data_IF_237436988811
#
_entry.id   IF_237436988811
#
_cell.length_a   1.000
_cell.length_b   1.000
_cell.length_c   1.000
_cell.angle_alpha   90.00
_cell.angle_beta   90.00
_cell.angle_gamma   90.00
#
_symmetry.space_group_name_H-M   'P 1'
#
loop_
_entity.id
_entity.type
_entity.pdbx_description
1 polymer ?
#
# COMPACT_ATOMS: atom_id res chain seq x y z
N UNK A 1 7.31 24.48 7.09
CA UNK A 1 6.96 24.94 5.66
C UNK A 1 5.83 24.63 5.53
N UNK A 2 4.93 25.81 4.61
CA UNK A 2 3.82 25.39 4.35
C UNK A 2 3.67 24.83 2.93
N UNK A 3 3.49 23.91 2.86
CA UNK A 3 3.31 22.51 1.17
C UNK A 3 1.83 22.77 0.91
N UNK A 4 1.63 23.08 -0.57
CA UNK A 4 0.32 23.44 -0.86
C UNK A 4 -0.06 22.24 -2.14
N UNK A 5 -1.15 21.84 -1.55
CA UNK A 5 -1.79 20.37 -1.62
C UNK A 5 -2.89 20.56 -3.04
N UNK A 6 -3.28 21.99 -3.01
CA UNK A 6 -4.47 22.07 -3.69
C UNK A 6 -3.88 22.20 -5.26
N UNK A 7 -2.62 22.33 -5.61
CA UNK A 7 -2.27 22.76 -7.19
C UNK A 7 -2.34 21.16 -7.26
N UNK A 8 -3.15 21.97 -8.86
CA UNK A 8 -3.71 20.70 -9.85
C UNK A 8 -2.51 20.71 -10.63
N UNK A 9 -1.68 19.01 -10.92
CA UNK A 9 -0.69 19.57 -11.97
C UNK A 9 -0.64 18.44 -12.39
N UNK A 10 -0.52 18.99 -14.12
CA UNK A 10 -0.89 17.98 -15.31
C UNK A 10 -0.08 17.01 -15.53
N UNK A 11 -0.33 15.73 -14.87
CA UNK A 11 0.61 14.35 -15.85
C UNK A 11 0.30 14.00 -16.67
N UNK A 12 -0.18 14.31 -17.47
CA UNK A 12 -0.13 14.08 -19.48
C UNK A 12 1.44 14.03 -19.80
N UNK A 13 1.25 13.05 -20.68
CA UNK A 13 2.56 13.09 -21.10
C UNK A 13 4.21 12.74 -20.32
N UNK A 14 3.71 12.26 -19.40
CA UNK A 14 4.82 11.77 -18.22
C UNK A 14 5.16 10.38 -18.27
N UNK A 15 4.20 9.38 -19.12
CA UNK A 15 4.59 8.41 -18.74
C UNK A 15 3.95 7.70 -17.11
N UNK A 16 2.92 8.51 -16.89
CA UNK A 16 2.40 8.35 -15.68
C UNK A 16 0.84 7.53 -15.91
N UNK A 17 1.42 6.04 -15.56
CA UNK A 17 0.55 4.94 -15.35
C UNK A 17 -0.73 5.03 -15.21
N UNK A 18 -0.94 6.70 -13.98
CA UNK A 18 -2.07 6.82 -13.56
C UNK A 18 -2.94 7.79 -14.58
N UNK A 19 -2.33 8.33 -15.36
CA UNK A 19 -3.02 8.99 -16.39
C UNK A 19 -2.52 8.76 -17.62
N UNK A 20 -1.89 8.49 -18.47
CA UNK A 20 -1.44 8.56 -19.63
C UNK A 20 -1.95 6.52 -20.20
N UNK A 21 -2.00 5.96 -19.01
CA UNK A 21 -2.61 4.70 -19.67
C UNK A 21 -4.48 4.54 -19.47
N UNK A 22 -5.12 5.55 -19.09
CA UNK A 22 -6.37 5.97 -19.19
C UNK A 22 -7.02 5.09 -20.03
N UNK A 23 -6.67 5.72 -21.42
CA UNK A 23 -7.09 5.33 -22.66
C UNK A 23 -6.61 4.08 -22.73
N UNK A 24 -6.44 3.46 -23.26
CA UNK A 24 -5.42 2.01 -23.19
C UNK A 24 -5.95 1.04 -22.63
N UNK A 25 -6.83 1.52 -21.50
CA UNK A 25 -7.17 0.42 -20.25
C UNK A 25 -8.84 0.43 -20.71
N UNK A 26 -9.59 1.67 -20.67
CA UNK A 26 -10.81 1.87 -20.91
C UNK A 26 -11.04 2.72 -22.04
N UNK A 27 -10.94 2.91 -22.98
CA UNK A 27 -11.01 3.22 -24.73
C UNK A 27 -11.35 4.62 -24.34
N UNK A 28 -10.74 5.77 -23.20
CA UNK A 28 -11.16 7.30 -23.25
C UNK A 28 -10.70 7.87 -22.51
N UNK A 29 -10.00 8.67 -23.07
CA UNK A 29 -9.10 9.57 -21.96
C UNK A 29 -9.72 11.10 -21.53
N UNK A 30 -11.11 10.65 -21.39
CA UNK A 30 -12.21 11.78 -20.01
C UNK A 30 -12.17 11.90 -19.41
N UNK A 31 -11.68 10.58 -18.60
CA UNK A 31 -11.81 10.37 -17.40
C UNK A 31 -10.89 10.81 -16.39
N UNK A 32 -11.46 11.17 -14.95
CA UNK A 32 -10.48 11.64 -13.96
C UNK A 32 -9.99 10.48 -13.23
N UNK A 33 -8.98 10.34 -13.19
CA UNK A 33 -8.09 9.17 -13.08
C UNK A 33 -8.01 8.90 -11.05
N UNK A 34 -8.84 8.25 -10.38
CA UNK A 34 -8.38 7.65 -9.01
C UNK A 34 -8.35 6.59 -9.09
N UNK A 35 -7.76 5.30 -9.45
CA UNK A 35 -7.22 4.39 -9.28
C UNK A 35 -6.09 3.80 -9.01
N UNK A 36 -4.82 4.49 -9.74
CA UNK A 36 -3.72 4.14 -9.04
C UNK A 36 -3.51 4.86 -7.53
N UNK A 37 -2.29 4.00 -6.68
CA UNK A 37 -2.24 4.31 -5.82
C UNK A 37 -0.87 5.24 -5.59
N UNK A 38 -1.17 6.19 -6.36
CA UNK A 38 -0.20 7.12 -6.43
C UNK A 38 -0.75 8.62 -5.50
N UNK A 39 -0.16 9.96 -5.38
CA UNK A 39 -0.71 11.01 -4.82
C UNK A 39 -0.80 11.84 -6.47
N UNK A 40 -1.69 12.73 -6.13
CA UNK A 40 -1.52 14.06 -7.59
C UNK A 40 -0.40 15.32 -6.77
N UNK A 41 -0.27 14.98 -5.94
CA UNK A 41 0.96 15.92 -5.53
C UNK A 41 1.39 15.98 -5.77
N UNK A 42 3.16 17.24 -5.66
CA UNK A 42 4.06 17.05 -5.68
C UNK A 42 5.36 15.62 -4.84
N UNK A 43 6.13 15.26 -5.20
CA UNK A 43 7.21 14.73 -4.56
C UNK A 43 7.39 15.63 -3.98
N UNK A 44 7.93 15.46 -2.18
CA UNK A 44 8.34 15.74 -1.45
C UNK A 44 9.51 16.94 -1.70
N UNK A 45 9.79 18.14 -1.84
CA UNK A 45 10.90 19.04 -2.47
C UNK A 45 12.20 18.50 -2.04
N UNK A 46 12.73 18.11 -0.81
CA UNK A 46 13.65 17.63 -0.54
C UNK A 46 13.75 16.24 -1.09
N UNK A 47 12.83 15.96 -1.39
CA UNK A 47 13.84 14.59 -2.66
C UNK A 47 14.27 14.98 -3.73
N UNK A 48 13.43 15.53 -4.63
CA UNK A 48 13.92 16.11 -5.58
C UNK A 48 15.01 17.36 -6.02
N UNK A 49 15.25 18.19 -4.63
CA UNK A 49 16.52 18.60 -4.16
C UNK A 49 17.43 17.78 -4.29
N UNK A 50 17.39 16.78 -3.61
CA UNK A 50 18.40 16.00 -3.65
C UNK A 50 18.99 14.91 -4.76
N UNK A 51 17.71 14.70 -5.53
CA UNK A 51 18.42 14.74 -6.78
C UNK A 51 18.68 14.92 -7.94
N UNK A 52 18.19 16.26 -7.88
CA UNK A 52 19.05 17.57 -8.76
C UNK A 52 20.57 17.67 -7.91
N UNK A 53 20.62 17.61 -6.91
CA UNK A 53 21.99 17.96 -5.89
C UNK A 53 23.20 16.94 -6.68
N UNK A 54 22.47 15.87 -6.67
CA UNK A 54 23.32 14.70 -7.35
C UNK A 54 23.81 14.89 -8.59
N UNK A 55 22.70 15.60 -9.42
CA UNK A 55 22.97 15.06 -11.16
C UNK A 55 23.80 16.37 -11.35
N UNK A 56 24.27 16.97 -10.45
CA UNK A 56 25.30 18.00 -10.64
C UNK A 56 26.73 17.55 -11.32
N UNK A 57 26.97 16.32 -10.30
CA UNK A 57 28.20 15.30 -10.62
C UNK A 57 27.72 14.70 -12.19
N UNK A 58 27.69 14.55 -13.36
CA UNK A 58 27.76 14.04 -14.54
C UNK A 58 27.77 12.86 -14.28
N UNK A 59 28.80 11.59 -13.29
CA UNK A 59 28.98 10.28 -13.70
C UNK A 59 28.26 9.44 -13.11
N UNK A 60 27.21 8.69 -13.73
CA UNK A 60 26.74 8.23 -13.06
C UNK A 60 26.86 6.66 -13.14
N UNK A 61 27.88 6.28 -12.07
CA UNK A 61 28.91 5.19 -12.59
C UNK A 61 27.99 4.13 -11.04
N UNK A 62 28.65 3.08 -10.55
CA UNK A 62 28.09 1.95 -10.02
C UNK A 62 27.85 2.62 -8.60
N UNK A 63 27.40 2.10 -7.45
CA UNK A 63 26.96 2.80 -6.50
C UNK A 63 26.80 1.89 -5.45
N UNK A 64 26.90 1.74 -3.77
CA UNK A 64 26.62 1.12 -2.98
C UNK A 64 25.59 1.83 -2.25
N UNK A 65 24.76 1.49 -1.06
CA UNK A 65 23.96 1.82 -0.38
C UNK A 65 25.25 3.17 0.68
N UNK A 66 24.54 4.44 0.57
CA UNK A 66 25.39 5.25 1.22
C UNK A 66 24.40 5.04 3.22
N UNK A 67 26.09 5.41 3.93
CA UNK A 67 26.12 5.51 5.27
C UNK A 67 24.20 6.45 5.70
N UNK A 68 24.09 7.15 4.89
CA UNK A 68 23.17 8.06 5.30
C UNK A 68 21.89 7.22 4.78
N UNK A 69 21.33 5.87 4.23
CA UNK A 69 20.51 5.80 3.77
C UNK A 69 20.31 4.61 4.74
N UNK A 70 20.96 4.07 5.56
CA UNK A 70 21.09 3.25 6.59
C UNK A 70 20.06 3.85 7.63
N UNK A 71 21.03 4.76 8.15
CA UNK A 71 20.54 5.90 9.62
C UNK A 71 19.75 6.96 9.19
N UNK A 72 18.81 6.82 8.23
CA UNK A 72 18.15 7.59 7.90
C UNK A 72 16.97 6.80 8.48
N UNK A 73 16.85 5.42 7.17
CA UNK A 73 16.07 3.85 8.12
C UNK A 73 15.97 4.13 9.43
N UNK A 74 16.79 3.84 10.03
CA UNK A 74 16.91 3.60 11.71
C UNK A 74 16.39 4.23 12.43
N UNK A 75 16.68 6.30 12.25
CA UNK A 75 16.03 7.00 12.92
C UNK A 75 14.70 7.45 12.79
N UNK A 76 14.41 7.46 11.43
CA UNK A 76 12.71 7.26 11.00
C UNK A 76 12.07 6.21 11.64
N UNK A 77 12.63 4.68 11.77
CA UNK A 77 11.84 3.51 12.28
C UNK A 77 11.44 3.73 13.90
N UNK A 78 13.06 4.61 14.34
CA UNK A 78 12.90 4.46 15.74
C UNK A 78 11.78 6.01 16.52
N UNK A 79 11.47 6.68 15.47
CA UNK A 79 10.92 7.89 15.87
C UNK A 79 9.60 7.81 15.56
N UNK A 80 9.25 6.93 15.15
CA UNK A 80 7.81 6.92 13.76
C UNK A 80 7.03 5.64 14.45
N UNK A 81 7.44 4.87 14.71
CA UNK A 81 7.09 3.57 15.49
C UNK A 81 7.65 2.68 16.37
N UNK A 82 8.81 3.87 17.37
CA UNK A 82 9.08 2.71 18.29
C UNK A 82 10.31 1.88 18.28
N UNK A 83 10.75 1.67 17.06
CA UNK A 83 11.14 0.40 17.24
C UNK A 83 13.07 0.32 16.48
N UNK A 84 13.68 -0.11 17.59
CA UNK A 84 14.90 0.11 17.73
C UNK A 84 15.76 -1.17 16.80
N UNK A 85 16.15 -0.69 15.88
CA UNK A 85 16.49 -1.67 14.52
C UNK A 85 18.27 -1.41 14.16
N UNK A 86 18.95 -2.16 13.83
CA UNK A 86 20.69 -2.24 13.50
C UNK A 86 20.88 -2.28 11.98
N UNK A 87 21.65 -1.78 11.19
CA UNK A 87 21.83 -1.33 10.15
C UNK A 87 22.26 -3.16 9.87
N UNK A 88 22.61 -3.97 9.88
CA UNK A 88 22.58 -5.22 9.38
C UNK A 88 21.10 -6.10 9.70
N UNK A 89 20.37 -5.74 10.22
CA UNK A 89 18.54 -6.21 10.02
C UNK A 89 18.09 -5.66 8.24
N UNK A 90 19.02 -4.56 8.11
CA UNK A 90 18.03 -3.77 6.95
C UNK A 90 18.62 -4.56 5.24
N UNK A 91 17.69 -5.10 4.62
CA UNK A 91 17.69 -5.74 3.13
C UNK A 91 16.73 -4.39 2.24
N UNK A 92 17.58 -3.79 1.23
CA UNK A 92 17.30 -3.36 0.07
C UNK A 92 16.28 -4.01 -0.47
N UNK A 93 14.99 -3.61 -1.24
CA UNK A 93 14.10 -4.08 -2.38
C UNK A 93 14.19 -3.46 -3.27
N UNK A 94 14.58 -3.77 -4.26
CA UNK A 94 13.24 -2.46 -5.82
C UNK A 94 12.01 -2.36 -5.52
N UNK A 95 11.46 -2.13 -4.38
CA UNK A 95 9.81 -2.39 -4.17
C UNK A 95 8.97 -3.88 -3.79
N UNK A 96 8.07 -3.54 -2.92
CA UNK A 96 7.75 -3.99 -1.96
C UNK A 96 6.83 -5.60 -2.98
N UNK A 97 6.20 -5.49 -4.04
CA UNK A 97 5.69 -6.86 -4.90
C UNK A 97 6.89 -7.28 -5.44
N UNK A 98 8.33 -6.51 -5.81
CA UNK A 98 9.30 -7.52 -5.99
C UNK A 98 9.85 -8.63 -5.08
N UNK A 99 9.90 -7.38 -3.85
CA UNK A 99 11.12 -8.08 -2.65
C UNK A 99 9.99 -9.35 -1.91
N UNK A 100 8.32 -9.62 -2.39
CA UNK A 100 7.23 -10.37 -2.13
C UNK A 100 8.00 -11.63 -2.98
N UNK A 101 8.04 -10.95 -3.82
CA UNK A 101 8.46 -12.39 -5.19
C UNK A 101 10.30 -13.32 -4.94
N UNK A 102 11.11 -12.15 -4.60
CA UNK A 102 11.86 -12.62 -3.94
C UNK A 102 12.11 -13.71 -1.99
N UNK A 103 10.76 -13.48 -1.84
CA UNK A 103 10.69 -13.91 -0.32
C UNK A 103 10.30 -15.52 -0.20
N UNK A 104 9.15 -14.78 -1.47
CA UNK A 104 8.41 -16.86 -2.50
C UNK A 104 9.34 -17.43 -3.01
N UNK A 105 10.45 -17.06 -3.26
CA UNK A 105 11.32 -18.18 -4.24
C UNK A 105 12.85 -18.17 -3.22
N UNK A 106 12.92 -17.61 -2.27
CA UNK A 106 13.90 -17.73 -1.20
C UNK A 106 12.82 -18.82 -0.29
N UNK A 107 11.84 -18.88 0.58
CA UNK A 107 11.03 -19.45 1.44
C UNK A 107 10.37 -20.60 1.03
N UNK A 108 10.06 -20.86 -0.27
CA UNK A 108 8.88 -21.71 -0.93
C UNK A 108 9.42 -22.79 -1.64
N UNK A 109 8.39 -23.44 -2.14
CA UNK A 109 8.55 -24.59 -3.00
C UNK A 109 7.53 -24.35 -4.28
N UNK A 110 7.24 -24.44 -5.03
CA UNK A 110 6.46 -25.15 -6.40
C UNK A 110 5.12 -25.57 -6.03
N UNK A 111 4.44 -25.34 -5.87
CA UNK A 111 3.17 -26.48 -5.31
C UNK A 111 3.28 -25.89 -3.54
N UNK A 112 3.92 -25.07 -3.08
CA UNK A 112 3.54 -24.50 -1.46
C UNK A 112 2.53 -23.57 -1.66
N UNK A 113 1.77 -23.65 -0.63
CA UNK A 113 0.80 -22.88 0.16
C UNK A 113 1.21 -21.43 0.32
N UNK A 114 0.57 -20.40 0.21
CA UNK A 114 0.76 -19.00 0.81
C UNK A 114 -0.92 -18.62 1.09
N UNK A 115 -0.96 -17.84 2.53
CA UNK A 115 -2.24 -17.13 2.60
C UNK A 115 -2.44 -16.02 2.52
N UNK A 116 -3.52 -15.82 1.88
CA UNK A 116 -4.25 -14.14 1.98
C UNK A 116 -5.06 -13.76 2.49
N UNK A 117 -5.66 -12.31 2.73
CA UNK A 117 -6.83 -12.57 3.30
C UNK A 117 -8.01 -11.40 2.58
N UNK A 118 -8.47 -11.67 1.63
CA UNK A 118 -8.96 -10.81 0.89
C UNK A 118 -10.44 -10.65 1.35
N UNK A 119 -10.80 -9.38 1.00
CA UNK A 119 -10.22 -8.34 -0.50
C UNK A 119 -9.08 -7.71 0.16
N UNK A 120 -8.42 -8.07 -1.03
CA UNK A 120 -6.81 -7.54 -0.40
C UNK A 120 -6.10 -7.40 -1.81
N UNK A 121 -4.72 -6.21 -1.42
CA UNK A 121 -4.04 -6.10 -2.60
C UNK A 121 -3.74 -6.97 -3.66
N UNK A 122 -3.95 -6.99 -4.69
CA UNK A 122 -4.06 -8.14 -6.09
C UNK A 122 -2.50 -8.83 -6.35
N UNK A 123 -2.14 -7.84 -6.13
CA UNK A 123 -0.24 -8.34 -6.60
C UNK A 123 0.28 -9.61 -5.25
N UNK A 124 -0.59 -9.81 -4.33
CA UNK A 124 -0.74 -10.52 -3.31
C UNK A 124 -0.49 -11.95 -3.61
N UNK A 125 -2.01 -12.17 -4.74
CA UNK A 125 -2.44 -13.62 -4.82
C UNK A 125 -1.50 -13.36 -6.06
N UNK A 126 -1.03 -12.30 -6.95
CA UNK A 126 -0.88 -12.38 -8.51
C UNK A 126 0.41 -13.03 -8.58
N UNK A 127 1.28 -12.65 -7.80
CA UNK A 127 2.60 -12.77 -7.24
C UNK A 127 2.84 -14.55 -6.91
N UNK A 128 2.23 -14.94 -6.04
CA UNK A 128 1.81 -15.87 -5.38
C UNK A 128 1.71 -16.96 -6.76
N UNK A 129 0.83 -16.52 -7.35
CA UNK A 129 0.06 -18.01 -8.70
C UNK A 129 1.39 -17.78 -9.43
N UNK A 130 1.90 -16.51 -10.49
CA UNK A 130 2.72 -16.28 -10.97
C UNK A 130 4.34 -17.37 -10.91
N UNK A 131 4.19 -17.24 -9.54
CA UNK A 131 5.55 -18.21 -9.03
C UNK A 131 5.18 -19.31 -8.98
N UNK A 132 3.87 -20.30 -9.46
CA UNK A 132 3.50 -21.77 -9.14
C UNK A 132 3.46 -21.76 -7.91
N UNK A 133 2.88 -21.18 -7.33
CA UNK A 133 2.30 -21.53 -5.57
C UNK A 133 1.00 -21.59 -5.44
N UNK A 134 0.55 -22.22 -5.02
CA UNK A 134 -1.05 -22.81 -4.30
C UNK A 134 -1.58 -21.22 -3.56
N UNK A 135 -2.38 -20.51 -3.67
CA UNK A 135 -2.96 -19.48 -2.97
C UNK A 135 -4.21 -19.99 -2.12
N UNK A 136 -4.14 -19.80 -0.47
CA UNK A 136 -5.06 -20.13 0.20
C UNK A 136 -5.69 -18.51 0.76
N UNK A 137 -7.02 -18.89 0.37
CA UNK A 137 -7.46 -17.82 0.68
C UNK A 137 -8.35 -17.42 1.77
N UNK A 138 -8.07 -16.86 2.95
CA UNK A 138 -8.68 -16.62 4.07
C UNK A 138 -9.68 -15.37 4.08
N UNK A 139 -10.86 -15.27 3.64
CA UNK A 139 -11.57 -14.29 3.53
C UNK A 139 -11.79 -13.39 4.75
N UNK A 140 -11.63 -11.78 4.54
CA UNK A 140 -12.34 -10.94 5.52
C UNK A 140 -13.92 -10.71 6.06
N UNK A 141 -14.31 -10.37 7.18
CA UNK A 141 -15.65 -10.51 7.14
C UNK A 141 -15.79 -8.79 7.01
N UNK A 142 -16.98 -8.22 6.62
CA UNK A 142 -17.49 -7.16 6.59
C UNK A 142 -18.26 -7.15 7.93
N UNK A 143 -17.90 -5.98 8.81
CA UNK A 143 -19.04 -6.05 9.56
C UNK A 143 -19.20 -4.58 10.31
N UNK A 144 -19.93 -3.87 10.35
CA UNK A 144 -20.48 -2.29 10.69
C UNK A 144 -19.39 -1.59 10.20
N UNK A 145 -19.24 -1.73 8.84
CA UNK A 145 -18.53 -0.69 8.00
C UNK A 145 -16.94 -0.99 8.12
N UNK A 146 -16.58 -1.90 8.89
CA UNK A 146 -15.02 -2.70 8.85
C UNK A 146 -15.32 -3.64 8.57
N UNK A 147 -13.81 -4.14 8.36
CA UNK A 147 -13.17 -5.40 8.17
C UNK A 147 -12.69 -5.94 9.35
N UNK A 148 -12.87 -7.48 9.97
CA UNK A 148 -12.38 -7.88 10.60
C UNK A 148 -11.77 -9.66 10.33
N UNK A 149 -10.51 -10.49 11.46
CA UNK A 149 -10.57 -11.55 11.05
C UNK A 149 -11.43 -12.10 11.57
N UNK A 150 -11.72 -13.63 10.83
CA UNK A 150 -12.70 -14.45 11.35
C UNK A 150 -11.47 -15.60 11.88
N UNK A 151 -10.81 -15.68 12.84
CA UNK A 151 -9.51 -16.48 13.72
C UNK A 151 -9.66 -17.72 13.80
N UNK A 152 -11.34 -18.48 13.48
CA UNK A 152 -11.71 -19.94 13.46
C UNK A 152 -11.76 -20.13 12.07
N UNK A 153 -11.79 -19.60 11.11
CA UNK A 153 -11.42 -19.53 9.63
C UNK A 153 -10.02 -19.60 9.56
N UNK A 154 -9.83 -18.63 9.84
CA UNK A 154 -7.98 -18.37 10.05
C UNK A 154 -7.16 -19.57 9.89
N UNK A 155 -7.61 -19.82 11.54
CA UNK A 155 -6.77 -21.11 12.01
C UNK A 155 -6.53 -22.28 10.81
N UNK A 156 -7.97 -22.66 10.62
CA UNK A 156 -8.04 -23.73 9.47
C UNK A 156 -7.47 -23.69 8.25
N UNK A 157 -7.71 -22.06 7.78
CA UNK A 157 -7.20 -22.24 6.32
C UNK A 157 -5.66 -21.85 6.37
N UNK A 158 -4.74 -21.52 7.18
CA UNK A 158 -3.54 -21.59 7.52
C UNK A 158 -2.80 -22.84 7.22
N UNK A 159 -3.20 -23.91 7.74
CA UNK A 159 -2.95 -25.37 7.87
C UNK A 159 -1.89 -25.32 6.58
N UNK A 160 -0.46 -25.91 6.67
CA UNK A 160 0.29 -26.41 5.89
C UNK A 160 0.56 -25.50 5.06
N UNK A 161 0.15 -24.18 5.27
CA UNK A 161 0.88 -22.77 4.38
C UNK A 161 2.52 -22.50 4.62
N UNK A 162 3.02 -22.29 3.78
CA UNK A 162 4.43 -21.45 4.00
C UNK A 162 4.90 -20.31 4.50
N UNK A 163 3.84 -19.87 4.15
CA UNK A 163 3.66 -17.89 4.11
C UNK A 163 2.35 -17.34 4.11
N UNK A 164 2.41 -16.11 5.46
CA UNK A 164 1.01 -15.47 5.26
C UNK A 164 1.68 -14.27 4.56
N UNK A 165 1.18 -13.78 3.62
CA UNK A 165 1.28 -12.37 3.47
C UNK A 165 0.05 -11.46 3.81
N UNK A 166 0.21 -10.39 4.84
CA UNK A 166 -0.07 -9.32 5.61
C UNK A 166 -0.63 -8.36 5.08
N UNK A 167 -1.44 -7.46 4.81
CA UNK A 167 -1.65 -6.18 4.58
C UNK A 167 -1.70 -5.38 5.59
N UNK A 168 -0.58 -4.68 6.73
CA UNK A 168 -0.31 -3.89 7.75
C UNK A 168 0.05 -2.91 7.74
N UNK A 169 -0.93 -1.50 7.86
CA UNK A 169 -2.64 -1.75 7.47
C UNK A 169 -2.69 -2.01 5.91
N UNK A 170 -4.36 -2.24 6.26
CA UNK A 170 -4.90 -3.53 5.51
C UNK A 170 -5.51 -2.18 4.17
N UNK A 171 -5.10 -2.90 3.19
CA UNK A 171 -5.34 -2.47 1.51
C UNK A 171 -6.46 -3.25 0.82
N UNK A 172 -7.70 -3.16 0.39
CA UNK A 172 -7.84 -1.64 0.46
C UNK A 172 -9.17 -1.20 1.37
N UNK A 173 -9.34 -1.83 2.34
CA UNK A 173 -10.29 -1.30 3.52
C UNK A 173 -9.86 -0.59 4.43
N UNK A 174 -8.63 -0.51 4.09
CA UNK A 174 -7.71 1.12 5.09
C UNK A 174 -7.99 0.56 6.75
N UNK A 175 -7.89 -0.89 6.79
CA UNK A 175 -8.39 -1.07 8.15
C UNK A 175 -6.56 -1.16 8.88
N UNK A 176 -6.77 -0.54 10.35
CA UNK A 176 -5.45 -0.84 11.42
C UNK A 176 -5.77 -1.61 12.16
N UNK A 177 -4.80 -2.64 12.28
CA UNK A 177 -5.36 -3.98 12.97
C UNK A 177 -4.64 -3.90 14.39
N UNK A 178 -5.63 -4.15 15.45
CA UNK A 178 -5.60 -4.36 16.68
C UNK A 178 -4.16 -4.64 16.89
N UNK A 179 -3.26 -4.61 18.24
CA UNK A 179 -2.27 -5.34 18.49
C UNK A 179 -2.74 -6.54 18.89
N UNK A 180 -4.05 -6.89 19.80
CA UNK A 180 -4.93 -8.15 19.61
C UNK A 180 -4.49 -8.79 18.55
N UNK A 181 -5.42 -8.17 17.96
CA UNK A 181 -5.61 -8.98 16.40
C UNK A 181 -4.18 -9.25 15.59
N UNK A 182 -2.94 -8.77 16.05
CA UNK A 182 -1.94 -9.18 15.28
C UNK A 182 -0.93 -10.03 16.18
N UNK A 183 -1.33 -9.94 17.38
CA UNK A 183 -1.00 -11.01 18.77
C UNK A 183 -1.34 -12.33 18.36
N UNK A 184 -2.86 -12.54 17.82
CA UNK A 184 -3.46 -13.64 17.49
C UNK A 184 -3.27 -14.09 15.96
N UNK A 185 -2.29 -13.44 15.33
CA UNK A 185 -1.71 -13.64 14.22
C UNK A 185 -0.35 -14.29 14.27
N UNK A 186 0.23 -13.61 15.18
CA UNK A 186 1.85 -13.78 15.55
C UNK A 186 1.94 -15.39 16.08
N UNK A 187 0.58 -15.82 16.90
CA UNK A 187 0.68 -16.93 17.60
C UNK A 187 -0.04 -18.31 16.97
N UNK A 188 -0.67 -17.60 16.01
CA UNK A 188 -1.15 -18.89 15.11
C UNK A 188 -0.46 -19.39 13.98
N UNK A 189 0.67 -18.58 13.43
CA UNK A 189 1.52 -18.22 12.31
C UNK A 189 2.85 -19.03 13.09
N UNK A 190 2.75 -18.58 14.28
CA UNK A 190 4.32 -19.54 14.41
C UNK A 190 3.81 -20.35 15.41
N UNK A 191 2.90 -21.09 15.89
CA UNK A 191 2.53 -22.73 15.85
C UNK A 191 2.09 -23.55 14.49
N UNK A 192 1.90 -22.60 13.69
CA UNK A 192 1.65 -23.69 12.29
C UNK A 192 2.84 -23.65 11.62
N UNK A 193 4.16 -23.03 11.82
CA UNK A 193 5.41 -22.93 11.07
C UNK A 193 5.37 -22.30 9.94
N UNK A 194 3.99 -21.15 9.74
CA UNK A 194 3.97 -20.44 8.62
C UNK A 194 4.90 -19.19 9.35
N UNK A 195 5.80 -18.80 8.29
CA UNK A 195 6.36 -17.52 8.13
C UNK A 195 5.73 -16.19 7.61
N UNK A 196 5.74 -15.11 8.24
CA UNK A 196 4.70 -13.87 8.44
C UNK A 196 5.69 -13.36 7.15
N UNK A 197 5.08 -12.45 5.97
CA UNK A 197 5.77 -11.19 5.49
C UNK A 197 4.59 -10.05 6.20
N UNK A 198 5.35 -9.11 6.82
CA UNK A 198 4.21 -7.76 6.99
C UNK A 198 4.29 -6.61 5.71
N UNK A 199 3.66 -6.73 4.94
CA UNK A 199 3.67 -5.12 4.34
C UNK A 199 3.25 -3.80 5.21
N UNK A 200 4.33 -3.57 5.05
CA UNK A 200 3.54 -1.92 6.46
C UNK A 200 4.30 -0.70 5.56
N UNK A 201 3.92 -0.79 3.95
CA UNK A 201 3.90 0.07 3.18
C UNK A 201 2.98 1.98 3.42
N UNK A 202 2.09 1.36 4.14
CA UNK A 202 1.23 2.12 4.28
C UNK A 202 0.79 2.81 5.89
N UNK A 203 2.25 2.59 6.61
CA UNK A 203 2.05 2.49 8.29
C UNK A 203 2.52 3.30 8.86
N UNK A 204 3.03 4.82 8.01
CA UNK A 204 3.26 6.31 7.90
C UNK A 204 2.23 6.93 7.44
N UNK A 205 1.05 6.70 7.11
CA UNK A 205 0.06 6.93 6.55
C UNK A 205 -1.26 7.17 7.19
N UNK A 206 -0.85 6.60 8.68
CA UNK A 206 -2.14 6.20 9.69
C UNK A 206 -2.87 7.44 9.47
N UNK A 207 -4.30 7.89 9.75
CA UNK A 207 -4.83 8.64 10.10
C UNK A 207 -5.22 9.10 11.20
N UNK A 208 -5.15 10.09 12.05
CA UNK A 208 -5.86 10.26 13.31
C UNK A 208 -7.09 10.16 13.87
N UNK A 209 -7.33 9.76 14.96
CA UNK A 209 -6.23 9.31 16.16
C UNK A 209 -5.86 8.18 16.24
N UNK A 210 -6.11 7.19 15.23
CA UNK A 210 -5.06 5.66 15.05
C UNK A 210 -3.77 6.01 14.82
N UNK A 211 -2.85 4.51 15.22
CA UNK A 211 -1.69 4.18 15.68
C UNK A 211 -1.65 2.90 14.86
N UNK A 212 -0.43 3.20 13.94
CA UNK A 212 -0.11 1.54 13.46
C UNK A 212 1.01 0.95 14.12
N UNK A 213 0.48 -0.39 14.57
CA UNK A 213 1.25 -0.91 15.11
C UNK A 213 2.18 -2.26 14.58
N UNK A 214 3.27 -1.77 14.52
CA UNK A 214 4.43 -2.54 13.54
C UNK A 214 4.36 -4.12 14.06
N UNK A 215 4.26 -5.07 13.41
CA UNK A 215 3.89 -6.33 13.46
C UNK A 215 4.89 -6.78 14.36
N UNK A 216 6.33 -6.89 14.04
CA UNK A 216 7.52 -7.56 14.83
C UNK A 216 7.45 -6.54 16.26
N UNK A 217 6.88 -5.66 16.73
CA UNK A 217 7.30 -5.26 17.89
C UNK A 217 5.20 -5.59 18.75
N UNK A 218 4.82 -6.52 18.18
CA UNK A 218 3.61 -7.17 18.96
C UNK A 218 4.03 -8.07 20.33
N UNK A 219 4.89 -9.02 19.75
CA UNK A 219 5.81 -10.14 20.25
C UNK A 219 6.94 -10.46 19.82
N UNK A 220 7.61 -11.34 21.05
CA UNK A 220 9.42 -12.21 20.41
C UNK A 220 8.33 -13.63 19.46
N UNK A 221 7.32 -13.66 19.24
CA UNK A 221 7.11 -14.57 18.17
C UNK A 221 6.86 -13.88 16.69
N UNK A 222 6.13 -12.74 16.72
CA UNK A 222 5.90 -11.94 15.58
C UNK A 222 7.54 -11.53 15.18
N UNK A 223 8.62 -11.16 15.95
CA UNK A 223 9.64 -11.02 16.13
C UNK A 223 10.52 -11.62 15.30
N UNK A 224 10.42 -12.96 15.70
CA UNK A 224 11.23 -13.86 15.10
C UNK A 224 10.97 -14.82 14.09
N UNK A 225 9.00 -14.73 13.66
CA UNK A 225 9.03 -15.63 12.49
C UNK A 225 8.37 -14.08 11.54
N UNK A 226 9.14 -13.14 11.34
CA UNK A 226 8.30 -11.96 10.36
C UNK A 226 9.60 -11.32 9.75
N UNK A 227 9.02 -11.06 8.18
CA UNK A 227 10.10 -10.34 7.53
C UNK A 227 8.94 -9.08 7.41
N UNK A 228 9.21 -7.36 7.61
CA UNK A 228 8.60 -6.61 7.67
C UNK A 228 8.75 -5.81 6.32
N UNK A 229 7.94 -5.21 5.47
CA UNK A 229 8.76 -4.92 4.25
C UNK A 229 7.84 -3.11 4.58
N UNK A 230 8.38 -2.39 4.10
CA UNK A 230 8.37 -0.81 4.53
C UNK A 230 9.16 0.01 3.07
N UNK A 231 8.72 1.25 3.07
CA UNK A 231 9.01 1.95 2.08
C UNK A 231 8.55 3.58 2.17
N UNK A 232 9.24 4.67 1.58
CA UNK A 232 9.00 6.01 1.57
C UNK A 232 7.67 6.19 0.33
N UNK A 233 7.96 5.14 -0.56
CA UNK A 233 7.25 5.59 -1.78
C UNK A 233 5.77 6.19 -1.90
N UNK A 234 4.66 5.31 -1.14
CA UNK A 234 3.47 5.86 -0.90
C UNK A 234 3.56 6.96 -0.17
N UNK A 235 4.24 7.32 0.98
CA UNK A 235 4.31 8.35 1.85
C UNK A 235 4.82 9.77 1.03
N UNK A 236 5.83 9.37 0.61
CA UNK A 236 6.59 11.09 -0.09
C UNK A 236 6.08 11.03 -1.70
N UNK A 237 5.34 10.25 -2.07
CA UNK A 237 4.89 10.06 -3.34
C UNK A 237 5.96 9.80 -4.46
N UNK A 238 7.00 8.84 -4.60
CA UNK A 238 7.68 8.70 -5.14
C UNK A 238 7.69 6.72 -5.72
N UNK A 239 6.61 6.51 -5.75
CA UNK A 239 7.15 4.73 -6.41
C UNK A 239 7.89 5.04 -7.55
N UNK A 240 8.00 5.53 -8.14
CA UNK A 240 8.69 5.16 -9.65
C UNK A 240 10.34 5.20 -9.34
N UNK A 241 10.57 5.80 -7.97
CA UNK A 241 12.45 5.58 -7.48
C UNK A 241 12.66 4.21 -6.73
N UNK A 242 11.33 2.96 -6.87
CA UNK A 242 11.71 1.69 -7.29
C UNK A 242 12.49 1.40 -5.42
N UNK A 243 11.93 2.17 -4.65
CA UNK A 243 13.19 2.54 -3.20
C UNK A 243 12.24 1.52 -2.01
N UNK A 244 12.42 0.28 -1.43
CA UNK A 244 12.32 -0.04 -0.28
C UNK A 244 12.36 -0.70 0.37
N UNK A 245 12.63 -1.96 1.73
CA UNK A 245 13.63 -2.46 2.43
C UNK A 245 13.03 -3.13 3.04
N UNK A 246 13.33 -4.61 3.44
CA UNK A 246 12.73 -5.43 4.80
C UNK A 246 13.42 -5.19 5.61
N UNK A 247 12.98 -5.29 6.67
CA UNK A 247 13.50 -5.38 8.22
C UNK A 247 13.45 -6.78 8.78
N UNK A 248 14.64 -7.21 9.05
CA UNK A 248 14.51 -8.95 9.82
C UNK A 248 15.74 -8.85 10.78
N UNK A 249 14.53 -9.00 12.16
CA UNK A 249 15.17 -9.40 13.58
C UNK A 249 16.12 -10.95 13.29
N UNK A 250 15.63 -11.72 13.01
CA UNK A 250 16.05 -13.50 13.04
C UNK A 250 16.90 -13.54 12.00
N UNK A 251 17.88 -13.68 13.28
CA UNK A 251 20.05 -14.09 12.06
C UNK A 251 19.45 -14.93 10.75
N UNK A 252 18.32 -16.75 11.07
CA UNK A 252 18.97 -17.47 9.88
C UNK A 252 18.22 -17.07 8.76
N UNK A 253 16.43 -16.26 9.48
CA UNK A 253 15.85 -15.98 8.15
C UNK A 253 16.62 -14.75 7.65
N UNK A 254 17.41 -13.69 8.38
CA UNK A 254 17.98 -12.72 7.40
C UNK A 254 18.90 -13.20 6.41
N UNK A 255 19.97 -13.35 7.37
CA UNK A 255 21.24 -14.55 6.26
C UNK A 255 20.66 -15.74 5.13
N UNK A 256 19.72 -16.09 5.41
CA UNK A 256 19.09 -16.76 4.37
C UNK A 256 18.49 -15.80 2.99
N UNK A 257 17.61 -14.88 3.30
CA UNK A 257 17.19 -13.88 2.51
C UNK A 257 18.22 -12.60 1.57
N UNK A 258 18.99 -12.64 3.26
CA UNK A 258 20.54 -11.75 2.01
C UNK A 258 21.26 -12.21 0.86
N UNK A 259 21.60 -14.04 1.19
CA UNK A 259 22.41 -14.50 0.79
C UNK A 259 21.59 -14.56 -0.77
N UNK A 260 20.39 -15.18 -0.86
CA UNK A 260 19.20 -15.26 -2.00
C UNK A 260 19.66 -14.35 -2.87
N UNK A 261 19.46 -12.73 -1.99
CA UNK A 261 19.54 -11.85 -2.64
C UNK A 261 20.67 -11.58 -3.82
N UNK A 262 21.90 -11.69 -2.75
CA UNK A 262 23.22 -11.49 -3.50
C UNK A 262 23.52 -12.14 -4.51
N UNK A 263 22.82 -13.88 -4.38
CA UNK A 263 23.02 -14.55 -5.50
C UNK A 263 21.94 -14.40 -6.36
N UNK A 264 21.34 -13.56 -6.39
CA UNK A 264 20.31 -13.13 -7.54
C UNK A 264 20.77 -11.66 -7.82
N UNK A 265 21.97 -11.14 -7.92
CA UNK A 265 22.31 -10.17 -8.09
C UNK A 265 21.07 -8.35 -8.01
N UNK A 266 20.34 -8.80 -6.66
CA UNK A 266 19.50 -7.60 -5.74
C UNK A 266 20.12 -7.10 -4.80
N UNK A 267 20.85 -7.17 -4.48
CA UNK A 267 21.34 -7.05 -3.24
C UNK A 267 21.57 -5.57 -2.73
N UNK A 268 21.94 -4.93 -4.14
CA UNK A 268 22.08 -3.27 -4.61
C UNK A 268 20.83 -2.66 -4.85
N UNK A 269 20.95 -1.81 -4.34
CA UNK A 269 19.94 -0.80 -4.92
C UNK A 269 20.62 0.26 -6.11
N UNK A 270 19.98 0.94 -6.66
CA UNK A 270 20.21 1.94 -8.08
C UNK A 270 20.35 3.20 -7.12
N UNK A 271 20.96 4.09 -7.48
CA UNK A 271 21.64 5.59 -6.83
C UNK A 271 20.64 6.04 -6.69
N UNK A 272 19.70 6.41 -7.52
CA UNK A 272 18.55 7.27 -6.90
C UNK A 272 18.00 7.35 -5.76
N UNK A 273 17.56 5.43 -5.91
CA UNK A 273 16.69 4.50 -4.61
C UNK A 273 17.35 5.32 -3.16
N UNK A 274 18.99 5.03 -2.87
CA UNK A 274 19.46 5.14 -1.91
C UNK A 274 19.42 6.72 -1.35
N UNK A 275 19.43 7.52 -2.54
CA UNK A 275 19.63 9.16 -1.76
C UNK A 275 18.24 9.41 -1.67
N UNK A 276 17.21 8.91 -2.21
CA UNK A 276 15.81 9.50 -1.95
C UNK A 276 15.04 8.57 -0.67
N UNK A 277 15.55 7.59 -0.28
CA UNK A 277 14.91 7.39 1.28
C UNK A 277 15.69 8.20 1.84
N UNK A 278 16.96 8.62 1.86
CA UNK A 278 18.29 9.54 2.88
C UNK A 278 17.01 10.53 2.97
N UNK A 279 17.08 11.11 1.76
CA UNK A 279 16.24 12.26 1.79
C UNK A 279 14.70 12.81 2.37
N UNK A 280 14.10 11.71 2.53
CA UNK A 280 12.87 11.65 2.45
C UNK A 280 12.81 11.27 4.19
N UNK A 281 13.30 10.50 4.32
CA UNK A 281 13.37 10.39 5.98
C UNK A 281 14.15 11.14 6.69
N UNK A 282 14.95 11.71 6.66
CA UNK A 282 15.97 13.04 7.35
C UNK A 282 15.22 14.25 7.27
N UNK A 283 14.57 14.34 6.10
CA UNK A 283 13.65 16.30 6.44
C UNK A 283 12.18 15.74 6.11
N UNK A 284 11.49 14.39 6.25
CA UNK A 284 10.12 14.48 5.63
C UNK A 284 8.85 14.38 6.76
N UNK A 285 9.40 14.55 8.40
CA UNK A 285 8.46 14.90 9.20
C UNK A 285 7.13 15.87 9.07
N UNK A 286 7.49 16.97 8.87
CA UNK A 286 6.92 17.96 8.49
C UNK A 286 5.93 18.09 7.34
N UNK A 287 6.26 17.73 6.26
CA UNK A 287 6.01 17.14 5.21
C UNK A 287 4.68 16.09 5.40
N UNK A 288 5.25 15.01 5.94
CA UNK A 288 3.83 14.03 6.29
C UNK A 288 2.79 14.25 7.06
N UNK A 289 3.46 14.83 7.91
CA UNK A 289 2.68 15.54 9.07
C UNK A 289 1.16 16.66 8.33
N UNK A 290 1.23 17.08 7.83
CA UNK A 290 0.46 18.17 6.55
C UNK A 290 -0.13 17.40 5.68
N UNK A 291 0.37 16.19 4.91
CA UNK A 291 -0.25 15.85 3.52
C UNK A 291 -1.07 14.82 4.37
N UNK A 292 -0.89 14.35 5.96
CA UNK A 292 -1.78 13.37 6.54
C UNK A 292 -2.86 13.98 6.75
N UNK A 293 -2.64 15.49 7.23
CA UNK A 293 -3.75 16.17 7.48
C UNK A 293 -4.67 16.42 6.31
N UNK A 294 -4.05 17.02 4.79
CA UNK A 294 -4.79 16.92 3.74
C UNK A 294 -5.69 15.88 3.76
N UNK A 295 -4.89 14.76 3.86
CA UNK A 295 -5.84 13.50 3.23
C UNK A 295 -7.21 13.09 4.21
N UNK A 296 -6.81 13.46 5.55
CA UNK A 296 -7.76 13.18 6.06
C UNK A 296 -8.88 14.01 6.06
N UNK A 297 -8.51 15.52 5.86
CA UNK A 297 -9.95 16.35 5.37
C UNK A 297 -10.64 15.79 4.17
N UNK A 298 -10.07 15.32 2.88
CA UNK A 298 -10.59 14.45 1.82
C UNK A 298 -11.13 13.56 2.09
N UNK A 299 -11.03 12.17 3.34
CA UNK A 299 -11.84 11.63 4.19
C UNK A 299 -12.86 12.17 4.47
N UNK A 300 -12.51 13.07 5.48
CA UNK A 300 -13.96 13.59 6.06
C UNK A 300 -14.90 14.48 4.99
N UNK A 301 -14.52 14.88 3.89
CA UNK A 301 -15.03 15.81 3.02
C UNK A 301 -15.65 14.65 2.31
N UNK A 302 -14.86 13.37 2.06
CA UNK A 302 -15.65 12.13 1.53
C UNK A 302 -16.67 11.60 1.61
N UNK A 303 -16.97 11.36 2.75
CA UNK A 303 -17.63 10.97 3.63
C UNK A 303 -18.95 11.35 3.96
N UNK A 304 -18.84 13.04 4.52
CA UNK A 304 -19.75 13.70 4.49
C UNK A 304 -20.77 13.87 2.65
N UNK A 305 -20.42 14.40 1.87
CA UNK A 305 -20.18 14.13 0.25
C UNK A 305 -21.52 12.59 0.42
N UNK A 306 -21.08 11.97 0.33
CA UNK A 306 -21.93 10.64 0.12
C UNK A 306 -22.92 10.65 0.89
N UNK A 307 -22.65 10.84 2.13
CA UNK A 307 -23.75 10.70 3.37
C UNK A 307 -25.03 11.46 2.85
N UNK A 308 -24.51 13.24 2.35
CA UNK A 308 -25.48 13.71 2.02
C UNK A 308 -26.34 13.72 0.54
N UNK A 309 -25.55 13.64 -0.30
CA UNK A 309 -25.67 13.59 -2.04
C UNK A 309 -26.14 11.89 -2.19
N UNK A 310 -25.20 11.20 -1.78
CA UNK A 310 -25.17 9.59 -2.45
C UNK A 310 -25.32 8.71 -1.76
N UNK A 311 -26.27 8.62 -0.70
CA UNK A 311 -26.39 7.66 0.41
C UNK A 311 -26.82 6.25 0.42
N UNK A 312 -26.87 5.69 -1.30
CA UNK A 312 -26.93 4.52 -2.12
C UNK A 312 -25.29 4.02 -1.96
N UNK A 313 -24.16 5.19 -1.67
CA UNK A 313 -22.84 4.65 -1.44
C UNK A 313 -22.17 4.87 -0.21
N UNK A 314 -21.66 3.14 -0.16
CA UNK A 314 -21.26 3.95 1.54
C UNK A 314 -19.65 3.70 1.51
N UNK A 315 -19.14 4.46 2.43
CA UNK A 315 -17.70 4.42 2.63
C UNK A 315 -17.62 3.51 3.93
N UNK A 316 -16.03 2.47 3.00
CA UNK A 316 -15.74 2.03 4.43
C UNK A 316 -14.46 2.71 4.57
N UNK A 317 -14.78 3.50 6.38
CA UNK A 317 -14.00 4.51 6.43
C UNK A 317 -12.63 4.11 6.62
N UNK A 318 -11.14 4.80 6.04
CA UNK A 318 -10.18 4.20 6.21
C UNK A 318 -9.44 4.83 7.31
N UNK A 319 -8.66 3.60 8.46
CA UNK A 319 -7.90 4.41 9.67
C UNK A 319 -6.38 4.57 9.05
N UNK A 320 -6.41 3.99 7.81
CA UNK A 320 -4.85 4.23 7.17
C UNK A 320 -5.50 4.58 5.57
N UNK A 321 -4.20 5.40 4.89
CA UNK A 321 -3.92 5.33 3.44
C UNK A 321 -4.63 6.55 2.97
N UNK A 322 -4.57 6.48 1.74
CA UNK A 322 -5.89 7.96 0.84
C UNK A 322 -6.25 6.81 0.28
N UNK A 323 -6.75 5.70 0.47
CA UNK A 323 -7.91 4.35 -0.52
C UNK A 323 -8.70 4.57 0.32
N UNK A 324 -9.80 4.47 -0.58
CA UNK A 324 -11.45 4.21 0.11
C UNK A 324 -11.73 3.64 -0.69
N UNK A 325 -12.23 2.41 0.07
CA UNK A 325 -13.47 1.15 -0.58
C UNK A 325 -14.73 1.77 -0.41
N UNK A 326 -15.27 2.02 -1.48
CA UNK A 326 -16.94 2.15 -1.44
C UNK A 326 -17.65 0.93 -1.72
N UNK A 327 -18.66 0.97 -0.74
CA UNK A 327 -19.68 -0.03 -0.93
C UNK A 327 -21.02 0.47 -2.03
N UNK A 328 -20.77 -0.04 -2.81
CA UNK A 328 -21.92 0.28 -3.91
C UNK A 328 -23.35 -0.40 -3.84
N UNK A 329 -23.18 -1.77 -3.49
CA UNK A 329 -23.78 -2.78 -3.23
C UNK A 329 -25.68 -2.23 -3.39
N UNK A 330 -25.94 -1.12 -2.16
CA UNK A 330 -27.54 -0.71 -2.38
C UNK A 330 -28.11 -0.09 -3.85
N UNK A 331 -26.70 0.26 -4.90
CA UNK A 331 -27.47 0.60 -5.89
C UNK A 331 -27.90 -0.58 -6.73
N UNK A 332 -28.05 -1.72 -6.42
CA UNK A 332 -28.31 -2.99 -6.57
C UNK A 332 -27.95 -2.71 -8.34
N UNK A 333 -26.57 -3.05 -8.60
CA UNK A 333 -26.28 -3.23 -10.08
C UNK A 333 -25.01 -4.26 -9.27
N UNK A 334 -25.26 -4.81 -10.99
CA UNK A 334 -24.44 -6.20 -10.84
C UNK A 334 -22.61 -5.54 -10.92
N UNK A 335 -21.70 -6.06 -11.24
CA UNK A 335 -20.64 -5.63 -11.42
C UNK A 335 -19.58 -4.99 -12.46
N UNK A 336 -20.41 -5.40 -13.89
CA UNK A 336 -20.41 -4.84 -14.97
C UNK A 336 -21.03 -3.41 -15.34
N UNK A 337 -22.41 -3.28 -14.78
CA UNK A 337 -23.27 -2.02 -14.78
C UNK A 337 -22.57 -1.26 -13.92
N UNK A 338 -21.69 -1.64 -13.04
CA UNK A 338 -21.16 -1.04 -11.78
C UNK A 338 -20.41 -0.22 -12.25
N UNK A 339 -19.24 -0.72 -12.85
CA UNK A 339 -17.91 -0.32 -13.87
C UNK A 339 -18.59 0.49 -15.10
N UNK A 340 -19.48 0.64 -15.68
CA UNK A 340 -20.77 1.55 -16.71
C UNK A 340 -20.76 2.50 -16.10
N UNK A 341 -21.76 2.53 -14.76
CA UNK A 341 -21.52 3.73 -14.28
C UNK A 341 -20.51 4.97 -13.85
N UNK A 342 -19.53 4.32 -13.12
CA UNK A 342 -18.27 4.93 -13.25
C UNK A 342 -17.69 4.98 -14.17
N UNK A 343 -17.59 4.80 -15.07
CA UNK A 343 -16.61 5.08 -16.51
C UNK A 343 -17.22 6.13 -17.13
N UNK A 344 -18.88 5.52 -17.60
CA UNK A 344 -19.70 5.64 -18.72
C UNK A 344 -20.11 6.95 -18.40
N UNK A 345 -20.85 6.81 -17.23
CA UNK A 345 -21.57 7.92 -16.50
C UNK A 345 -21.03 9.00 -16.13
N UNK A 346 -20.67 8.19 -14.88
CA UNK A 346 -19.34 9.51 -13.74
C UNK A 346 -17.98 9.82 -14.44
N UNK A 347 -17.52 9.30 -15.63
CA UNK A 347 -16.62 9.99 -15.89
C UNK A 347 -15.02 9.64 -15.04
N UNK A 348 -15.02 8.69 -14.35
CA UNK A 348 -14.01 8.23 -13.24
C UNK A 348 -13.91 6.96 -13.46
N UNK A 349 -12.48 6.65 -13.30
CA UNK A 349 -11.14 5.74 -13.16
C UNK A 349 -11.24 5.25 -12.20
N UNK A 350 -11.72 4.11 -11.61
CA UNK A 350 -11.46 3.41 -10.41
C UNK A 350 -11.05 2.19 -10.23
N UNK A 351 -10.51 1.60 -9.28
CA UNK A 351 -10.11 0.00 -9.54
C UNK A 351 -11.91 -0.68 -9.02
N UNK A 352 -12.28 -1.73 -10.15
CA UNK A 352 -13.20 -2.45 -9.74
C UNK A 352 -12.87 -3.08 -8.32
N UNK A 353 -13.35 -3.25 -7.43
CA UNK A 353 -13.45 -3.78 -6.19
C UNK A 353 -13.30 -5.55 -6.59
N UNK A 354 -13.73 -6.15 -7.30
CA UNK A 354 -13.18 -7.50 -7.96
C UNK A 354 -11.88 -7.90 -7.54
N UNK A 355 -11.21 -6.99 -8.29
CA UNK A 355 -9.58 -6.66 -8.71
C UNK A 355 -8.84 -7.21 -7.21
N UNK A 356 -9.34 -7.15 -6.09
CA UNK A 356 -8.79 -7.16 -4.58
C UNK A 356 -9.83 -8.92 -4.34
N UNK A 357 -9.69 -9.64 -4.76
CA UNK A 357 -10.57 -10.71 -4.41
C UNK A 357 -12.62 -10.60 -4.80
N UNK A 358 -12.85 -11.72 -5.23
CA UNK A 358 -14.78 -12.51 -5.34
C UNK A 358 -15.18 -11.12 -3.75
N UNK A 359 -14.71 -11.26 -2.82
CA UNK A 359 -15.14 -10.22 -1.17
C UNK A 359 -15.06 -8.57 -1.84
N UNK A 360 -14.96 -8.23 -3.01
CA UNK A 360 -14.79 -7.12 -3.74
C UNK A 360 -15.90 -6.98 -4.94
N UNK A 361 -16.80 -7.71 -4.71
CA UNK A 361 -17.77 -7.41 -6.15
C UNK A 361 -18.92 -6.80 -5.45
N UNK A 362 -19.47 -5.36 -5.99
CA UNK A 362 -20.26 -4.50 -5.81
C UNK A 362 -19.52 -3.11 -5.22
N UNK A 363 -17.74 -3.52 -4.97
CA UNK A 363 -16.98 -2.62 -4.55
C UNK A 363 -16.45 -1.93 -5.43
N UNK A 364 -16.26 -0.04 -5.19
CA UNK A 364 -14.87 0.57 -5.79
C UNK A 364 -14.33 1.06 -5.39
N UNK A 365 -12.63 1.37 -5.52
CA UNK A 365 -11.58 1.69 -4.87
C UNK A 365 -11.42 2.90 -5.36
N UNK A 366 -11.42 4.33 -4.81
CA UNK A 366 -11.12 5.33 -4.53
C UNK A 366 -10.01 6.01 -4.34
N UNK A 367 -9.01 6.67 -5.10
CA UNK A 367 -7.82 7.73 -4.05
C UNK A 367 -8.57 8.48 -4.12
N UNK A 368 -8.08 9.38 -2.99
CA UNK A 368 -8.23 11.09 -2.51
C UNK A 368 -6.83 11.32 -2.53
N UNK A 369 -6.05 11.00 -2.74
CA UNK A 369 -4.64 11.67 -2.48
C UNK A 369 -4.44 12.63 -3.72
N UNK A 370 -5.56 13.64 -4.17
CA UNK A 370 -5.78 14.63 -5.25
C UNK A 370 -6.17 15.88 -4.55
N UNK A 371 -5.76 17.10 -5.15
CA UNK A 371 -6.21 18.46 -4.65
C UNK A 371 -7.67 18.37 -4.51
N UNK A 372 -8.14 19.09 -3.67
CA UNK A 372 -9.78 19.37 -3.41
C UNK A 372 -10.88 19.20 -4.58
N UNK A 373 -10.21 20.20 -5.20
CA UNK A 373 -11.31 20.36 -6.06
C UNK A 373 -11.32 19.66 -7.19
N UNK A 374 -10.09 18.38 -7.41
CA UNK A 374 -10.21 17.01 -8.26
C UNK A 374 -11.32 16.57 -7.23
N UNK A 375 -11.32 16.30 -6.54
CA UNK A 375 -12.20 15.61 -5.40
C UNK A 375 -13.18 15.58 -5.61
N UNK A 376 -14.13 16.93 -5.66
CA UNK A 376 -15.22 17.78 -5.74
C UNK A 376 -15.80 17.68 -6.84
N UNK A 377 -15.01 17.70 -7.93
CA UNK A 377 -15.47 17.28 -9.70
C UNK A 377 -15.65 16.02 -9.26
N UNK A 378 -14.72 15.33 -9.08
CA UNK A 378 -15.17 13.70 -9.28
C UNK A 378 -16.55 13.00 -8.33
N UNK A 379 -16.54 13.86 -7.26
CA UNK A 379 -17.96 13.47 -6.50
C UNK A 379 -19.32 14.08 -6.63
N UNK A 380 -19.23 15.10 -7.35
CA UNK A 380 -20.16 16.16 -8.43
C UNK A 380 -20.97 14.93 -9.64
N UNK A 381 -19.90 14.46 -10.14
CA UNK A 381 -19.94 13.68 -11.48
C UNK A 381 -20.87 12.33 -11.10
N UNK A 382 -20.09 11.69 -9.98
CA UNK A 382 -20.86 10.09 -9.67
C UNK A 382 -22.08 10.77 -9.16
N UNK A 383 -22.29 11.95 -8.02
CA UNK A 383 -24.01 12.00 -7.91
C UNK A 383 -24.74 12.10 -8.97
N UNK A 384 -23.95 13.13 -10.15
CA UNK A 384 -25.46 13.10 -11.31
C UNK A 384 -25.22 11.78 -11.76
N UNK A 385 -24.72 10.86 -12.24
CA UNK A 385 -24.44 9.64 -12.62
C UNK A 385 -25.25 8.73 -12.01
N UNK A 386 -25.20 8.75 -10.72
CA UNK A 386 -26.47 8.15 -9.65
C UNK A 386 -27.86 8.42 -9.77
N UNK A 387 -27.95 9.86 -9.74
CA UNK A 387 -29.21 10.31 -9.85
C UNK A 387 -30.24 10.23 -11.31
N UNK A 388 -29.23 9.66 -12.64
CA UNK A 388 -29.37 9.80 -13.68
C UNK A 388 -29.72 7.78 -13.86
N UNK A 389 -30.06 6.32 -12.68
CA UNK A 389 -29.78 5.33 -12.48
C UNK A 389 -31.43 5.04 -12.49
N UNK A 390 -32.03 6.72 -12.57
CA UNK A 390 -33.59 5.91 -12.44
C UNK A 390 -34.55 5.38 -13.58
#
# INVERSE_FOLDING_TARGET
MNYNFDEIINRHGTDSVKWDAVENRWGRNDLIPMWVADMDFRTAPFVIEALKKRLEHEVLGYTFACKEWSESIINWVKERHGWAIREEMLTFTPGIVRGLAFVIHCFTQKGDKIMVMPPVYHPFFLVTQKNEREVVFSPLVLKDEQYYIDFNRFRQDIQGCKLLILSNPHNPGGRVWTKEELSQIADICYESGTLVISDEIHADLTLPPYKHPTFALISEKARMNSLVFMSPSKVFNMPGLASSYAIIENDELRHRFQTYMEASEFSEGHLFAYLSVAAAYSHGTEWLDQVVAYIKGNVDFTETYLKEHIPAIKMIRPQASYLIFLDCSALGLNQEELNRLFVEDAHLALNDGTTFGKEGEGFMRLNVACPRATLEKALKQLEQAVMDLK
#
